data_IF_843559741379
#
_entry.id   IF_843559741379
#
_cell.length_a   1.000
_cell.length_b   1.000
_cell.length_c   1.000
_cell.angle_alpha   90.00
_cell.angle_beta   90.00
_cell.angle_gamma   90.00
#
_symmetry.space_group_name_H-M   'P 1'
#
loop_
_entity.id
_entity.type
_entity.pdbx_description
1 polymer ?
#
# COMPACT_ATOMS: atom_id res chain seq x y z
N UNK A 1 11.21 -2.09 13.95
CA UNK A 1 10.61 -1.04 13.78
C UNK A 1 9.09 -1.19 13.06
N UNK A 2 8.88 -2.24 12.13
CA UNK A 2 8.02 -2.45 11.15
C UNK A 2 6.29 -2.62 12.48
N UNK A 3 6.42 -3.24 13.38
CA UNK A 3 5.77 -3.94 14.21
C UNK A 3 4.72 -2.31 14.90
N UNK A 4 5.67 -1.04 14.78
CA UNK A 4 5.50 0.01 15.33
C UNK A 4 4.49 1.06 14.38
N UNK A 5 4.09 0.31 13.08
CA UNK A 5 3.67 1.09 11.69
C UNK A 5 2.39 0.93 11.94
N UNK A 6 1.68 2.08 11.66
CA UNK A 6 0.49 2.33 11.58
C UNK A 6 0.01 1.87 10.21
N UNK A 7 -0.63 0.93 9.53
CA UNK A 7 -1.21 1.68 7.83
C UNK A 7 -2.56 2.18 8.08
N UNK A 8 -2.77 2.85 6.99
CA UNK A 8 -4.26 3.19 5.98
C UNK A 8 -3.89 2.86 4.89
N UNK A 9 -4.86 1.99 4.11
CA UNK A 9 -5.14 2.34 2.96
C UNK A 9 -6.84 2.87 2.62
N UNK A 10 -6.38 3.42 1.31
CA UNK A 10 -7.70 3.82 0.38
C UNK A 10 -7.51 3.70 -1.03
N UNK A 11 -9.04 3.71 -1.65
CA UNK A 11 -8.93 4.09 -2.88
C UNK A 11 -9.75 4.71 -3.19
N UNK A 12 -9.23 5.72 -4.81
CA UNK A 12 -9.84 6.39 -4.98
C UNK A 12 -9.95 6.28 -6.72
N UNK A 13 -10.73 6.49 -7.23
CA UNK A 13 -10.77 6.40 -8.68
C UNK A 13 -10.07 4.70 -9.51
N UNK A 14 -10.36 4.07 -8.64
CA UNK A 14 -9.26 2.70 -9.16
C UNK A 14 -8.21 2.66 -8.71
N UNK A 15 -7.00 3.40 -8.21
CA UNK A 15 -6.08 3.75 -7.79
C UNK A 15 -6.09 3.64 -6.40
N UNK A 16 -5.43 2.46 -5.85
CA UNK A 16 -4.69 2.00 -4.15
C UNK A 16 -3.34 3.15 -4.18
N UNK A 17 -4.02 3.72 -2.62
CA UNK A 17 -3.12 4.23 -1.94
C UNK A 17 -2.87 3.58 -0.12
N UNK A 18 -0.90 3.87 -0.23
CA UNK A 18 -1.27 3.36 1.19
C UNK A 18 -0.54 4.60 2.19
N UNK A 19 -0.56 4.83 3.34
CA UNK A 19 -0.19 6.01 4.51
C UNK A 19 0.37 4.74 5.20
N UNK A 20 1.51 4.56 5.35
CA UNK A 20 2.46 4.19 6.94
C UNK A 20 2.70 5.36 7.93
N UNK A 21 2.12 5.43 9.02
CA UNK A 21 1.95 6.19 10.30
C UNK A 21 3.00 5.58 10.90
N UNK A 22 5.02 6.08 11.25
CA UNK A 22 5.74 5.38 12.08
C UNK A 22 5.36 7.42 13.12
N UNK A 23 5.66 6.39 14.36
CA UNK A 23 6.09 7.34 15.48
C UNK A 23 7.36 8.01 14.93
N UNK A 24 7.41 9.49 15.42
CA UNK A 24 8.74 10.16 15.35
C UNK A 24 9.93 9.96 15.68
N UNK A 25 9.98 9.10 17.45
CA UNK A 25 10.82 8.71 18.23
C UNK A 25 11.25 7.11 17.19
N UNK A 26 10.43 6.74 16.97
CA UNK A 26 10.84 5.40 16.37
C UNK A 26 11.63 5.72 15.06
N UNK A 27 11.00 6.28 14.15
CA UNK A 27 12.17 6.73 12.80
C UNK A 27 12.99 7.34 13.00
N UNK A 28 13.05 8.45 13.90
CA UNK A 28 14.53 9.03 14.69
C UNK A 28 15.95 8.25 14.83
N UNK A 29 15.42 6.93 15.65
CA UNK A 29 16.00 5.98 16.25
C UNK A 29 17.17 5.21 15.45
N UNK A 30 16.55 5.29 13.84
CA UNK A 30 17.09 4.40 12.96
C UNK A 30 17.33 5.20 11.73
N UNK A 31 17.03 6.06 11.24
CA UNK A 31 16.48 7.28 10.28
C UNK A 31 17.23 8.61 10.96
N UNK A 32 18.23 9.95 11.15
CA UNK A 32 18.72 10.65 11.22
C UNK A 32 17.56 11.90 10.05
N UNK A 33 16.61 11.86 9.50
CA UNK A 33 16.79 12.66 8.50
C UNK A 33 15.39 12.07 7.65
N UNK A 34 14.57 12.88 6.74
CA UNK A 34 13.76 12.54 6.02
C UNK A 34 14.44 12.58 4.91
N UNK A 35 14.33 11.60 4.13
CA UNK A 35 14.78 11.39 2.73
C UNK A 35 13.61 10.28 1.89
N UNK A 36 13.45 10.59 0.59
CA UNK A 36 12.75 9.52 -0.02
C UNK A 36 13.55 8.33 -0.45
N UNK A 37 14.78 7.82 -0.01
CA UNK A 37 15.08 6.76 -0.53
C UNK A 37 15.03 5.71 0.84
N UNK A 38 15.52 6.14 2.02
CA UNK A 38 14.58 6.34 3.10
C UNK A 38 12.90 5.36 3.09
N UNK A 39 12.39 6.42 2.38
CA UNK A 39 10.86 6.31 2.58
C UNK A 39 10.58 4.87 1.70
N UNK A 40 11.38 4.79 0.42
CA UNK A 40 10.97 3.62 -0.22
C UNK A 40 11.50 2.54 0.38
N UNK A 41 12.76 2.14 0.70
CA UNK A 41 13.29 1.31 1.54
C UNK A 41 12.52 0.61 2.51
N UNK A 42 11.89 1.40 3.29
CA UNK A 42 11.30 1.40 4.62
C UNK A 42 9.47 0.83 4.36
N UNK A 43 9.37 1.36 2.89
CA UNK A 43 7.70 1.23 2.50
C UNK A 43 7.82 -0.77 1.63
N UNK A 44 9.19 -0.54 0.97
CA UNK A 44 9.74 -2.13 0.50
C UNK A 44 9.56 -3.21 1.34
N UNK A 45 9.86 -2.99 2.10
CA UNK A 45 10.33 -4.02 3.48
C UNK A 45 9.25 -4.02 4.57
N UNK A 46 8.09 -3.44 4.72
CA UNK A 46 7.31 -3.45 4.88
C UNK A 46 5.79 -4.08 4.27
N UNK A 47 6.13 -3.94 2.59
CA UNK A 47 5.10 -5.10 1.86
C UNK A 47 5.99 -6.45 1.78
N UNK A 48 7.04 -6.48 1.70
CA UNK A 48 7.55 -8.08 1.72
C UNK A 48 7.28 -8.40 3.24
N UNK A 49 7.64 -7.49 3.93
CA UNK A 49 7.47 -8.40 5.44
C UNK A 49 5.61 -8.89 5.39
N UNK A 50 4.81 -8.09 5.17
CA UNK A 50 3.50 -8.58 4.52
C UNK A 50 3.10 -9.09 3.58
N UNK A 51 4.19 -9.81 2.90
CA UNK A 51 3.70 -10.91 1.92
C UNK A 51 2.84 -9.63 0.46
N UNK A 52 3.06 -8.50 0.46
CA UNK A 52 2.59 -8.01 -0.73
C UNK A 52 3.11 -7.41 -1.74
N UNK A 53 2.52 -8.06 -2.97
CA UNK A 53 3.04 -7.95 -4.19
C UNK A 53 3.15 -6.38 -4.85
N UNK A 54 2.50 -5.49 -4.23
CA UNK A 54 1.95 -4.07 -5.17
C UNK A 54 3.39 -3.42 -5.32
N UNK A 55 3.28 -3.33 -6.55
CA UNK A 55 4.23 -2.24 -6.92
C UNK A 55 4.05 -0.64 -6.75
N UNK A 56 5.06 -0.07 -5.82
CA UNK A 56 5.22 1.51 -5.73
C UNK A 56 5.37 2.48 -6.38
N UNK A 57 4.66 3.63 -6.31
CA UNK A 57 4.79 4.64 -7.25
C UNK A 57 4.43 5.72 -6.41
N UNK A 58 5.43 7.34 -6.50
CA UNK A 58 4.71 8.42 -5.82
C UNK A 58 4.93 7.95 -4.72
N UNK A 59 6.26 7.81 -4.12
CA UNK A 59 6.40 7.82 -2.54
C UNK A 59 7.40 9.00 -2.45
N UNK A 60 6.71 9.28 -0.79
CA UNK A 60 7.05 10.57 -0.25
C UNK A 60 6.78 10.46 1.00
N UNK A 61 7.89 11.45 1.55
CA UNK A 61 7.59 11.11 3.22
C UNK A 61 7.33 12.84 3.71
N UNK A 62 6.46 12.76 4.64
CA UNK A 62 6.14 14.16 5.78
C UNK A 62 6.76 14.02 7.81
N UNK A 63 6.71 14.68 7.60
CA UNK A 63 6.71 15.04 9.07
C UNK A 63 5.86 15.43 9.57
N UNK A 64 4.96 14.87 10.34
CA UNK A 64 3.49 15.71 10.96
C UNK A 64 4.23 16.16 12.45
N UNK A 65 4.83 17.45 12.96
CA UNK A 65 5.15 17.41 14.11
C UNK A 65 4.00 17.84 15.18
N UNK A 66 2.74 17.94 14.53
CA UNK A 66 1.84 18.07 15.30
C UNK A 66 1.48 16.96 16.46
N UNK A 67 1.36 15.77 15.09
CA UNK A 67 0.79 14.18 15.93
C UNK A 67 2.57 13.49 16.15
N UNK A 68 3.41 13.41 16.10
CA UNK A 68 4.78 13.87 16.62
C UNK A 68 4.63 11.87 15.61
N UNK A 69 4.28 12.39 14.37
CA UNK A 69 4.60 11.29 13.28
C UNK A 69 5.38 11.29 12.23
N UNK A 70 6.12 10.44 11.32
CA UNK A 70 6.04 10.40 10.02
C UNK A 70 5.66 9.57 9.16
N UNK A 71 5.08 10.33 8.18
CA UNK A 71 4.22 9.49 7.23
C UNK A 71 4.92 9.41 6.04
N UNK A 72 4.43 8.25 5.35
CA UNK A 72 5.56 7.76 4.20
C UNK A 72 3.94 7.42 3.29
N UNK A 73 3.40 8.35 2.32
CA UNK A 73 2.75 8.06 1.29
C UNK A 73 3.12 7.81 0.14
N UNK A 74 2.24 6.40 -0.43
CA UNK A 74 2.23 6.08 -1.79
C UNK A 74 1.31 5.57 -2.47
N UNK A 75 1.56 5.23 -4.00
CA UNK A 75 0.29 4.96 -4.62
C UNK A 75 0.81 3.29 -5.09
N UNK A 76 -0.43 2.04 -5.23
CA UNK A 76 0.07 0.79 -4.85
C UNK A 76 -0.40 0.39 -6.24
N UNK A 77 0.29 -0.32 -6.90
CA UNK A 77 -0.26 -1.22 -8.24
C UNK A 77 -0.25 -2.28 -8.52
N UNK A 78 -1.41 -3.35 -8.21
CA UNK A 78 -1.69 -4.69 -8.35
C UNK A 78 -1.59 -4.65 -9.34
N UNK A 79 -0.57 -6.44 -9.98
CA UNK A 79 -0.80 -6.57 -11.27
C UNK A 79 -1.57 -7.41 -11.77
N UNK A 80 -2.46 -7.83 -11.06
CA UNK A 80 -3.85 -8.51 -11.17
C UNK A 80 -5.24 -7.81 -11.38
N UNK A 81 -5.19 -6.97 -11.95
CA UNK A 81 -6.67 -6.53 -11.88
C UNK A 81 -7.37 -6.74 -13.52
N UNK A 82 -6.48 -7.38 -14.07
CA UNK A 82 -7.49 -7.64 -15.76
C UNK A 82 -8.37 -9.06 -15.32
N UNK A 83 -9.23 -8.28 -15.24
CA UNK A 83 -10.79 -9.38 -15.12
C UNK A 83 -10.48 -9.76 -16.38
N UNK A 84 -10.34 -11.49 -16.26
CA UNK A 84 -10.66 -11.96 -17.62
C UNK A 84 -12.77 -11.64 -17.64
N UNK A 85 -12.83 -11.31 -19.24
CA UNK A 85 -14.42 -11.08 -19.44
C UNK A 85 -15.05 -12.62 -18.78
N UNK A 86 -16.07 -12.72 -17.98
CA UNK A 86 -16.62 -14.11 -17.98
C UNK A 86 -17.83 -14.38 -18.75
N UNK A 87 -17.63 -14.82 -19.13
CA UNK A 87 -18.80 -15.41 -20.59
C UNK A 87 -20.26 -15.98 -19.39
N UNK A 88 -21.03 -15.55 -19.21
CA UNK A 88 -22.40 -15.93 -18.63
C UNK A 88 -22.77 -17.39 -18.85
N UNK A 89 -22.59 -18.64 -17.80
CA UNK A 89 -23.17 -19.54 -17.68
C UNK A 89 -24.56 -19.85 -18.51
N UNK A 90 -24.86 -19.50 -20.08
CA UNK A 90 -25.99 -20.08 -20.69
C UNK A 90 -26.63 -21.23 -19.91
N UNK A 91 -27.36 -21.77 -19.18
CA UNK A 91 -27.89 -23.32 -18.48
C UNK A 91 -28.97 -23.27 -19.55
N UNK A 92 -28.46 -23.73 -20.87
CA UNK A 92 -29.49 -24.15 -22.09
C UNK A 92 -29.63 -25.78 -21.96
N UNK A 93 -30.27 -26.26 -20.27
CA UNK A 93 -31.06 -27.37 -20.19
C UNK A 93 -32.71 -27.30 -20.06
N UNK A 94 -33.67 -26.76 -21.42
CA UNK A 94 -34.62 -26.51 -21.39
C UNK A 94 -35.14 -27.69 -22.21
N UNK A 95 -35.37 -28.82 -20.97
CA UNK A 95 -36.42 -30.32 -21.09
C UNK A 95 -37.85 -29.70 -21.68
N UNK A 96 -37.50 -29.66 -23.32
CA UNK A 96 -39.09 -30.23 -23.64
C UNK A 96 -39.31 -31.48 -24.03
N UNK A 97 -40.85 -31.91 -23.89
CA UNK A 97 -41.13 -33.51 -24.27
C UNK A 97 -41.07 -33.51 -25.78
#
# INVERSE_FOLDING_TARGET
>A
MLDFIRETRAVKEGLHNIILEIPEETYMTFYNELDDEHARDILTQYLKYHQDDARTSDVKIEHNKNAHTVNIYANLHYLCNEKTSQEPFADDNVHLL
#
